data_IF_294943432662
#
_entry.id   IF_294943432662
#
_cell.length_a   1.000
_cell.length_b   1.000
_cell.length_c   1.000
_cell.angle_alpha   90.00
_cell.angle_beta   90.00
_cell.angle_gamma   90.00
#
_symmetry.space_group_name_H-M   'P 1'
#
loop_
_entity.id
_entity.type
_entity.pdbx_description
1 polymer ?
#
# COMPACT_ATOMS: atom_id res chain seq x y z
N UNK A 1 22.08 -3.00 0.69
CA UNK A 1 20.58 -3.15 0.70
C UNK A 1 20.22 -4.31 -0.16
N UNK A 2 19.12 -4.87 0.13
CA UNK A 2 18.70 -5.35 -1.14
C UNK A 2 18.32 -4.55 -2.37
N UNK A 3 18.70 -5.30 -3.36
CA UNK A 3 18.23 -4.61 -4.66
C UNK A 3 16.04 -4.51 -4.95
N UNK A 4 15.74 -3.23 -5.33
CA UNK A 4 14.68 -2.92 -5.45
C UNK A 4 13.47 -3.92 -6.21
N UNK A 5 12.92 -5.05 -5.82
CA UNK A 5 12.27 -5.73 -6.45
C UNK A 5 10.89 -5.40 -7.10
N UNK A 6 10.61 -5.16 -7.99
CA UNK A 6 9.03 -5.38 -8.68
C UNK A 6 8.37 -6.48 -9.42
N UNK A 7 7.16 -6.41 -9.56
CA UNK A 7 6.25 -7.89 -9.75
C UNK A 7 6.88 -8.90 -8.63
N UNK A 8 6.58 -10.46 -9.27
CA UNK A 8 6.26 -11.49 -8.04
C UNK A 8 7.30 -11.57 -7.13
N UNK A 9 7.54 -11.45 -6.01
CA UNK A 9 8.55 -11.58 -5.74
C UNK A 9 9.20 -13.31 -5.27
N UNK A 10 10.06 -14.19 -5.45
CA UNK A 10 10.28 -15.51 -5.70
C UNK A 10 8.81 -16.07 -6.06
N UNK A 11 8.61 -17.16 -5.45
CA UNK A 11 7.53 -18.18 -5.77
C UNK A 11 6.40 -17.83 -5.13
N UNK A 12 6.37 -16.69 -4.75
CA UNK A 12 5.23 -15.73 -3.76
C UNK A 12 3.80 -15.88 -4.89
N UNK A 13 2.69 -15.70 -4.75
CA UNK A 13 1.53 -15.56 -5.57
C UNK A 13 0.17 -15.23 -4.95
N UNK A 14 -0.42 -14.53 -5.34
CA UNK A 14 -1.70 -14.12 -5.11
C UNK A 14 -2.77 -15.34 -4.37
N UNK A 15 -2.75 -14.86 -2.75
CA UNK A 15 -3.47 -15.99 -1.97
C UNK A 15 -2.66 -16.09 -1.12
N UNK A 16 -1.31 -16.30 -1.04
CA UNK A 16 -0.31 -16.68 0.06
C UNK A 16 -0.69 -15.40 1.15
N UNK A 17 0.01 -16.57 2.83
CA UNK A 17 -0.51 -15.89 3.71
C UNK A 17 1.04 -15.06 4.66
N UNK A 18 0.47 -14.72 4.96
CA UNK A 18 1.98 -13.74 6.47
C UNK A 18 1.57 -13.85 7.84
N UNK A 19 2.25 -14.15 8.62
CA UNK A 19 0.97 -14.10 10.27
C UNK A 19 1.52 -12.52 10.26
N UNK A 20 2.32 -12.38 10.14
CA UNK A 20 2.62 -10.88 10.74
C UNK A 20 3.39 -9.74 10.11
N UNK A 21 4.06 -8.29 10.33
CA UNK A 21 5.01 -8.02 9.56
C UNK A 21 6.34 -8.00 9.61
N UNK A 22 6.38 -9.05 10.53
CA UNK A 22 8.02 -9.49 10.50
C UNK A 22 8.31 -10.41 8.76
N UNK A 23 7.41 -11.70 9.53
CA UNK A 23 7.24 -12.78 8.50
C UNK A 23 7.23 -11.49 6.87
N UNK A 24 6.58 -11.08 6.81
CA UNK A 24 6.58 -10.25 5.63
C UNK A 24 7.84 -9.16 4.97
N UNK A 25 8.41 -8.87 6.55
CA UNK A 25 9.91 -8.11 6.03
C UNK A 25 10.93 -9.66 5.38
N UNK A 26 10.91 -10.36 6.13
CA UNK A 26 11.63 -11.85 5.89
C UNK A 26 11.59 -12.15 4.78
N UNK A 27 10.28 -12.25 4.21
CA UNK A 27 9.96 -13.03 2.94
C UNK A 27 10.26 -12.22 1.77
N UNK A 28 10.77 -10.85 2.15
CA UNK A 28 10.89 -9.52 1.08
C UNK A 28 9.61 -9.21 0.46
N UNK A 29 8.81 -9.77 0.82
CA UNK A 29 6.92 -8.95 0.13
C UNK A 29 6.86 -7.83 0.21
N UNK A 30 7.16 -7.53 1.55
CA UNK A 30 7.01 -5.80 1.65
C UNK A 30 8.14 -5.98 3.00
N UNK A 31 9.20 -5.26 2.32
CA UNK A 31 10.46 -4.82 3.22
C UNK A 31 9.90 -4.08 4.79
N UNK A 32 9.52 -2.89 4.55
CA UNK A 32 9.14 -2.22 6.11
C UNK A 32 8.12 -3.16 7.04
N UNK A 33 8.72 -3.00 8.24
CA UNK A 33 7.99 -3.53 9.15
C UNK A 33 6.96 -2.40 10.12
N UNK A 34 6.89 -1.64 9.90
CA UNK A 34 5.48 -0.28 10.00
C UNK A 34 4.91 0.18 8.76
N UNK A 35 5.65 0.93 7.59
CA UNK A 35 5.18 1.80 6.91
C UNK A 35 4.25 1.07 5.82
N UNK A 36 3.08 1.47 5.40
CA UNK A 36 2.39 1.29 4.73
C UNK A 36 2.85 0.91 3.34
N UNK A 37 3.94 1.92 2.60
CA UNK A 37 4.52 1.79 1.24
C UNK A 37 5.93 0.97 1.62
N UNK A 38 6.50 0.14 0.78
CA UNK A 38 7.77 0.19 0.22
C UNK A 38 8.00 0.79 -1.04
N UNK A 39 8.97 0.95 -0.87
CA UNK A 39 9.85 1.75 -2.30
C UNK A 39 10.34 3.31 -1.99
N UNK A 40 10.86 4.46 -3.31
CA UNK A 40 11.55 4.61 -2.97
C UNK A 40 11.42 6.00 -4.11
N UNK A 41 11.40 7.49 -3.99
CA UNK A 41 11.05 8.31 -5.06
C UNK A 41 11.49 8.42 -6.58
N UNK A 42 12.50 7.74 -6.40
CA UNK A 42 13.30 7.59 -7.78
C UNK A 42 13.03 6.28 -8.76
N UNK A 43 12.54 5.27 -7.92
CA UNK A 43 12.25 4.39 -9.31
C UNK A 43 10.57 4.08 -8.50
N UNK A 44 9.95 4.09 -8.03
CA UNK A 44 8.26 3.99 -7.05
C UNK A 44 8.70 3.12 -6.14
N UNK A 45 6.94 2.49 -5.65
CA UNK A 45 6.81 1.66 -5.11
C UNK A 45 6.69 0.14 -5.38
N UNK A 46 7.01 -0.72 -4.25
CA UNK A 46 7.61 -1.91 -4.91
C UNK A 46 6.17 -2.63 -4.39
N UNK A 47 5.69 -2.58 -3.02
CA UNK A 47 4.67 -3.25 -2.52
C UNK A 47 3.83 -1.93 -1.18
N UNK A 48 2.35 -2.34 -1.61
CA UNK A 48 1.87 -1.54 -0.09
C UNK A 48 0.82 -2.57 0.72
N UNK A 49 0.64 -2.21 1.77
CA UNK A 49 -0.42 -2.88 2.71
C UNK A 49 -1.40 -2.10 2.88
N UNK A 50 -2.46 -2.69 2.19
CA UNK A 50 -4.50 -2.33 2.73
C UNK A 50 -4.49 -2.54 3.91
N UNK A 51 -4.64 -1.59 4.84
CA UNK A 51 -5.04 -1.82 6.32
C UNK A 51 -6.26 -1.58 6.88
N UNK A 52 -6.83 -0.72 6.11
CA UNK A 52 -7.90 0.20 6.39
C UNK A 52 -7.87 1.11 7.11
N UNK A 53 -6.78 1.80 7.60
CA UNK A 53 -6.52 2.71 8.52
C UNK A 53 -7.19 4.06 8.42
N UNK A 54 -7.19 4.35 6.95
CA UNK A 54 -7.36 5.96 6.54
C UNK A 54 -8.91 6.00 6.31
N UNK A 55 -9.30 7.33 6.25
CA UNK A 55 -10.82 7.46 5.87
C UNK A 55 -11.10 7.37 4.44
N UNK A 56 -9.70 8.14 3.42
CA UNK A 56 -9.95 7.79 2.26
C UNK A 56 -9.98 6.47 1.66
N UNK A 57 -9.52 5.59 2.32
CA UNK A 57 -9.07 3.92 1.94
C UNK A 57 -10.78 3.53 1.68
N UNK A 58 -10.40 3.03 0.04
CA UNK A 58 -11.63 1.82 -0.38
C UNK A 58 -11.18 0.62 -1.14
N UNK A 59 -11.11 -0.51 -1.34
CA UNK A 59 -10.59 -1.29 -1.12
C UNK A 59 -11.70 -2.85 -1.79
N UNK A 60 -12.50 -1.74 -3.03
CA UNK A 60 -12.74 -2.82 -4.13
C UNK A 60 -11.81 -3.59 -5.20
N UNK A 61 -12.61 -4.76 -5.81
CA UNK A 61 -12.39 -5.47 -6.47
C UNK A 61 -11.33 -5.38 -8.04
N UNK A 62 -11.99 -4.18 -8.64
CA UNK A 62 -11.67 -3.96 -9.81
C UNK A 62 -10.57 -2.41 -9.63
N UNK A 63 -10.95 -1.64 -8.54
CA UNK A 63 -10.51 -0.60 -7.95
C UNK A 63 -9.85 0.14 -6.77
N UNK A 64 -8.91 0.19 -6.04
CA UNK A 64 -8.64 0.47 -4.73
C UNK A 64 -8.08 1.78 -4.83
N UNK A 65 -8.60 2.89 -3.70
CA UNK A 65 -8.00 3.92 -3.58
C UNK A 65 -7.75 3.81 -1.79
N UNK A 66 -6.47 4.45 -2.00
CA UNK A 66 -5.16 4.46 -1.03
C UNK A 66 -4.94 5.55 -0.92
N UNK A 67 -5.24 5.56 0.55
CA UNK A 67 -4.95 7.09 0.95
C UNK A 67 -3.03 6.97 1.32
N UNK A 68 -2.76 8.15 0.88
CA UNK A 68 -1.06 8.37 1.81
C UNK A 68 -0.73 8.65 2.99
N UNK A 69 0.59 8.35 3.40
CA UNK A 69 0.57 8.87 5.07
C UNK A 69 1.03 10.30 5.40
N UNK A 70 0.37 10.48 6.60
CA UNK A 70 0.90 11.83 7.36
C UNK A 70 -0.46 12.76 7.66
N UNK A 71 -0.37 13.97 8.51
CA UNK A 71 -1.12 14.31 8.86
C UNK A 71 -2.13 13.88 9.70
N UNK A 72 -2.18 12.85 10.86
CA UNK A 72 -2.88 12.10 11.46
C UNK A 72 -2.42 12.47 12.62
N UNK A 73 -3.30 12.67 13.95
CA UNK A 73 -3.29 12.41 15.47
C UNK A 73 -2.80 11.13 15.61
N UNK A 74 -1.65 10.70 16.35
CA UNK A 74 -1.22 9.54 16.60
C UNK A 74 -2.00 8.77 18.12
N UNK A 75 -3.28 9.23 18.23
CA UNK A 75 -3.88 8.35 19.38
C UNK A 75 -5.14 8.16 18.78
N UNK A 76 -5.65 8.99 18.26
CA UNK A 76 -6.94 9.17 17.50
C UNK A 76 -6.92 8.17 15.78
N UNK A 77 -5.78 8.33 15.47
CA UNK A 77 -5.31 8.06 13.73
C UNK A 77 -6.49 9.38 12.50
N UNK A 78 -6.94 10.00 13.52
CA UNK A 78 -7.87 10.97 12.65
C UNK A 78 -7.08 12.21 11.90
N UNK A 79 -7.26 12.85 10.73
CA UNK A 79 -6.59 13.05 10.04
C UNK A 79 -6.60 14.74 10.75
N UNK A 80 -5.42 15.19 10.80
CA UNK A 80 -5.33 16.86 11.48
C UNK A 80 -4.75 17.91 10.82
N UNK A 81 -3.97 17.52 10.40
CA UNK A 81 -3.80 18.57 9.22
C UNK A 81 -3.02 18.27 7.55
N UNK A 82 -3.28 19.37 6.76
CA UNK A 82 -2.90 18.54 4.94
C UNK A 82 -1.73 17.56 5.39
N UNK A 83 -1.62 16.73 4.11
CA UNK A 83 -0.95 15.81 4.33
C UNK A 83 0.49 16.74 3.23
N UNK A 84 1.62 15.91 3.41
CA UNK A 84 2.87 16.56 2.77
C UNK A 84 3.45 15.35 2.09
N UNK A 85 4.53 15.91 1.02
CA UNK A 85 4.82 14.68 0.48
C UNK A 85 5.54 14.03 0.89
N UNK A 86 5.56 12.92 1.55
CA UNK A 86 6.83 11.61 2.16
C UNK A 86 7.12 11.12 1.23
N UNK A 87 8.43 10.45 1.66
CA UNK A 87 8.58 9.29 0.91
C UNK A 87 8.40 8.24 0.43
N UNK A 88 7.16 8.01 1.07
CA UNK A 88 5.66 7.11 0.79
C UNK A 88 5.14 7.24 -0.16
N UNK A 89 4.31 8.90 -0.58
CA UNK A 89 3.65 9.52 -1.08
C UNK A 89 4.21 9.78 -2.35
N UNK A 90 5.64 10.11 -2.58
CA UNK A 90 6.83 10.59 -3.55
C UNK A 90 6.60 8.80 -4.41
N UNK A 91 6.93 8.23 -3.97
CA UNK A 91 7.50 6.54 -4.33
C UNK A 91 6.22 5.96 -5.06
N UNK A 92 4.96 6.67 -4.51
CA UNK A 92 3.77 6.16 -5.12
C UNK A 92 3.03 7.16 -6.50
N UNK A 93 3.72 8.62 -6.44
CA UNK A 93 3.30 9.58 -7.35
C UNK A 93 4.52 9.03 -8.17
N UNK A 94 5.52 8.57 -8.24
CA UNK A 94 6.53 7.95 -9.05
C UNK A 94 6.17 6.52 -9.74
N UNK A 95 5.37 6.03 -9.26
CA UNK A 95 4.58 4.30 -10.15
C UNK A 95 3.40 4.79 -10.40
N UNK A 96 2.87 6.17 -10.21
CA UNK A 96 2.15 6.86 -11.52
C UNK A 96 2.68 7.06 -12.96
N UNK A 97 3.68 7.09 -12.82
CA UNK A 97 4.97 8.26 -14.03
C UNK A 97 4.94 6.43 -14.67
N UNK A 98 5.44 5.69 -13.50
CA UNK A 98 6.49 4.35 -14.16
C UNK A 98 5.58 3.47 -14.76
N UNK A 99 4.29 3.50 -14.16
CA UNK A 99 4.02 2.15 -14.33
C UNK A 99 4.09 1.07 -14.09
N UNK A 100 5.08 0.93 -13.16
CA UNK A 100 5.49 -0.39 -12.67
C UNK A 100 4.68 -1.07 -11.79
N UNK A 101 4.98 -2.55 -11.44
CA UNK A 101 3.64 -3.47 -10.76
C UNK A 101 4.32 -3.23 -9.32
N UNK A 102 3.32 -2.92 -8.68
CA UNK A 102 2.77 -2.81 -7.00
C UNK A 102 2.17 -3.98 -6.68
N UNK A 103 3.47 -4.50 -5.26
CA UNK A 103 2.57 -5.80 -4.76
C UNK A 103 1.26 -5.28 -4.13
N UNK A 104 0.21 -6.12 -3.75
CA UNK A 104 -0.78 -5.20 -2.77
C UNK A 104 -0.78 -6.65 -2.07
N UNK A 105 -0.81 -6.33 -0.53
CA UNK A 105 -1.03 -7.29 0.82
C UNK A 105 -2.19 -6.51 1.53
N UNK A 106 -3.11 -7.33 1.81
CA UNK A 106 -4.14 -6.92 2.37
C UNK A 106 -4.15 -8.08 3.52
N UNK A 107 -4.42 -6.69 4.89
CA UNK A 107 -5.15 -7.42 6.31
C UNK A 107 -5.94 -7.68 6.11
N UNK A 108 -6.58 -9.47 6.43
CA UNK A 108 -7.76 -9.99 6.74
C UNK A 108 -7.47 -10.94 7.43
N UNK A 109 -8.84 -11.30 7.68
CA UNK A 109 -9.12 -12.70 9.16
C UNK A 109 -8.37 -13.69 8.59
N UNK A 110 -8.04 -14.33 9.07
CA UNK A 110 -7.34 -16.26 9.06
C UNK A 110 -8.55 -16.82 9.30
N UNK A 111 -8.29 -18.41 8.60
CA UNK A 111 -9.39 -19.11 8.13
C UNK A 111 -9.78 -19.29 9.48
N UNK A 112 -9.61 -19.32 10.80
CA UNK A 112 -9.77 -19.51 11.82
C UNK A 112 -10.77 -18.32 12.94
N UNK A 113 -10.84 -17.32 12.02
CA UNK A 113 -11.54 -15.94 12.58
C UNK A 113 -10.90 -15.46 13.85
N UNK A 114 -9.66 -16.37 14.13
CA UNK A 114 -9.35 -16.03 15.47
C UNK A 114 -8.03 -14.64 15.65
N UNK A 115 -7.60 -14.34 14.49
CA UNK A 115 -6.16 -13.72 14.19
C UNK A 115 -6.47 -13.14 13.10
N UNK A 116 -5.63 -12.04 12.68
CA UNK A 116 -5.78 -11.33 11.19
C UNK A 116 -4.04 -11.47 10.46
N UNK A 117 -4.18 -12.11 9.03
CA UNK A 117 -2.84 -12.46 8.97
C UNK A 117 -2.90 -11.33 7.27
N UNK A 118 -1.86 -11.66 6.75
CA UNK A 118 -1.37 -10.33 5.51
C UNK A 118 -1.71 -11.26 4.45
N UNK A 119 -2.41 -11.26 3.50
CA UNK A 119 -3.02 -12.01 2.13
C UNK A 119 -2.08 -11.22 1.12
N UNK A 120 -1.65 -12.13 0.43
CA UNK A 120 -1.08 -11.69 -1.07
C UNK A 120 -1.75 -11.25 -1.79
N UNK A 121 -2.43 -10.06 -2.80
CA UNK A 121 -3.91 -10.08 -3.56
C UNK A 121 -2.91 -10.01 -5.29
N UNK A 122 -1.65 -9.84 -5.05
CA UNK A 122 -0.93 -10.03 -6.52
C UNK A 122 -0.55 -8.33 -6.83
N UNK A 123 -0.54 -8.55 -8.27
CA UNK A 123 0.24 -7.11 -8.86
C UNK A 123 -0.73 -5.85 -9.15
N UNK A 124 -0.44 -4.62 -9.02
CA UNK A 124 -1.12 -4.02 -9.40
C UNK A 124 -0.56 -2.63 -9.80
N UNK A 125 -1.10 -1.69 -10.47
CA UNK A 125 -0.77 -0.65 -11.34
C UNK A 125 -1.30 0.86 -10.51
N UNK A 126 -0.44 1.62 -9.91
CA UNK A 126 -0.79 2.93 -9.93
C UNK A 126 -1.15 4.33 -10.84
N UNK A 127 -2.72 4.20 -11.23
CA UNK A 127 -3.46 4.59 -12.51
C UNK A 127 -3.43 6.18 -12.15
N UNK A 128 -3.50 6.28 -11.25
CA UNK A 128 -3.77 8.32 -10.76
C UNK A 128 -3.32 8.80 -9.54
N UNK A 129 -3.42 10.02 -8.96
CA UNK A 129 -3.18 10.04 -7.64
C UNK A 129 -4.29 11.64 -7.89
N UNK A 130 -5.03 12.13 -6.98
CA UNK A 130 -5.76 13.43 -6.98
C UNK A 130 -4.63 13.54 -5.13
N UNK A 131 -4.41 15.07 -5.13
CA UNK A 131 -4.63 15.64 -3.65
C UNK A 131 -5.68 16.96 -3.30
N UNK A 132 -6.19 16.43 -2.85
CA UNK A 132 -8.11 17.67 -2.79
C UNK A 132 -8.05 17.14 -0.97
N UNK A 133 -8.69 18.05 -0.75
CA UNK A 133 -10.16 17.96 0.63
C UNK A 133 -10.40 16.36 0.66
N UNK A 134 -10.19 15.36 1.65
CA UNK A 134 -10.48 14.53 2.36
C UNK A 134 -11.62 14.68 3.12
N UNK A 135 -12.09 13.50 3.79
CA UNK A 135 -13.27 13.76 4.53
C UNK A 135 -13.25 14.19 5.74
N UNK A 136 -12.05 14.35 6.21
CA UNK A 136 -12.47 15.85 7.45
C UNK A 136 -11.50 17.14 7.01
N UNK A 137 -11.57 17.26 5.52
CA UNK A 137 -11.82 18.46 5.24
C UNK A 137 -9.74 19.16 5.17
N UNK A 138 -9.00 18.16 5.49
CA UNK A 138 -7.09 18.62 4.95
C UNK A 138 -7.43 18.28 3.39
N UNK A 139 -6.28 18.41 2.80
CA UNK A 139 -5.95 18.17 1.96
C UNK A 139 -5.65 16.56 1.91
N UNK A 140 -5.40 15.85 0.82
CA UNK A 140 -5.06 14.22 1.09
C UNK A 140 -4.68 13.78 -0.43
N UNK A 141 -3.56 12.90 -0.32
CA UNK A 141 -3.15 12.34 -1.37
C UNK A 141 -3.93 10.93 -1.37
N UNK A 142 -4.85 10.98 -2.70
CA UNK A 142 -5.53 9.31 -2.84
C UNK A 142 -4.80 8.87 -4.04
N UNK A 143 -4.41 7.96 -4.43
CA UNK A 143 -3.57 6.79 -5.15
C UNK A 143 -4.91 5.65 -5.52
N UNK A 144 -5.08 5.67 -6.98
CA UNK A 144 -6.07 4.94 -7.59
C UNK A 144 -5.33 3.66 -8.06
N UNK A 145 -5.39 2.34 -7.70
CA UNK A 145 -4.80 1.42 -8.20
C UNK A 145 -5.53 0.14 -9.02
N UNK A 146 -5.37 -0.37 -9.87
CA UNK A 146 -5.98 -1.14 -10.49
C UNK A 146 -4.89 -2.85 -10.59
N UNK A 147 -5.65 -4.02 -10.44
CA UNK A 147 -5.41 -4.93 -11.12
C UNK A 147 -4.51 -5.27 -12.17
N UNK A 148 -3.36 -5.76 -12.39
CA UNK A 148 -2.71 -6.34 -13.93
C UNK A 148 -3.34 -7.45 -14.33
N UNK A 149 -4.11 -7.64 -15.06
CA UNK A 149 -4.55 -8.23 -15.67
C UNK A 149 -3.44 -8.96 -16.54
N UNK A 150 -3.13 -10.81 -16.07
CA UNK A 150 -2.60 -11.66 -17.11
C UNK A 150 -1.27 -11.28 -16.38
N UNK A 151 -0.85 -11.07 -15.24
CA UNK A 151 0.08 -11.11 -14.50
C UNK A 151 0.29 -12.66 -13.59
#
# INVERSE_FOLDING_TARGET
MPVPTFGHPGTYRPGDTFRNRIDLSLSGVHRPRRAGVCGTPVLGAESIVLAGQYEEDNFEEEEIQYSGNGGRDPKTGRQITDQVATTGILALLRSVETGLPVRVLRKVPADDGELEVYRYEGLYQVVGSTYAPGKSGFLVYVFRLRPLVGA
#
